data_IF_963108893222
#
_entry.id   IF_963108893222
#
_cell.length_a   1.000
_cell.length_b   1.000
_cell.length_c   1.000
_cell.angle_alpha   90.00
_cell.angle_beta   90.00
_cell.angle_gamma   90.00
#
_symmetry.space_group_name_H-M   'P 1'
#
loop_
_entity.id
_entity.type
_entity.pdbx_description
1 polymer ?
#
# COMPACT_ATOMS: atom_id res chain seq x y z
N UNK A 1 -0.35 12.10 22.70
CA UNK A 1 -1.15 10.53 22.36
C UNK A 1 -2.33 11.04 21.76
N UNK A 2 -2.67 10.67 20.61
CA UNK A 2 -4.18 11.41 19.49
C UNK A 2 -5.19 11.82 20.43
N UNK A 3 -6.14 12.33 19.95
CA UNK A 3 -7.61 12.23 20.79
C UNK A 3 -8.65 11.38 20.65
N UNK A 4 -9.62 11.08 21.00
CA UNK A 4 -10.76 9.88 21.33
C UNK A 4 -11.16 10.06 19.56
N UNK A 5 -11.34 11.26 19.49
CA UNK A 5 -11.91 11.51 18.00
C UNK A 5 -10.82 11.70 16.98
N UNK A 6 -9.70 11.68 16.85
CA UNK A 6 -8.46 11.74 15.76
C UNK A 6 -8.40 9.81 15.76
N UNK A 7 -8.62 9.09 17.14
CA UNK A 7 -8.20 7.96 16.35
C UNK A 7 -9.61 7.22 15.64
N UNK A 8 -10.86 7.57 16.05
CA UNK A 8 -12.42 7.54 15.02
C UNK A 8 -12.11 7.71 14.10
N UNK A 9 -11.89 9.16 13.93
CA UNK A 9 -11.86 9.69 12.67
C UNK A 9 -10.73 8.90 11.62
N UNK A 10 -9.50 8.30 11.77
CA UNK A 10 -9.16 7.23 11.08
C UNK A 10 -8.83 5.89 11.21
N UNK A 11 -10.04 5.31 12.17
CA UNK A 11 -10.62 3.83 11.39
C UNK A 11 -11.66 4.11 10.60
N UNK A 12 -12.48 5.16 11.00
CA UNK A 12 -13.61 5.53 9.23
C UNK A 12 -13.08 5.63 8.51
N UNK A 13 -12.17 6.16 8.22
CA UNK A 13 -11.07 7.00 7.30
C UNK A 13 -10.95 5.62 6.41
N UNK A 14 -9.66 5.01 7.07
CA UNK A 14 -9.45 3.59 6.96
C UNK A 14 -10.56 2.51 6.01
N UNK A 15 -11.35 2.53 6.68
CA UNK A 15 -12.01 1.43 6.76
C UNK A 15 -13.04 1.80 5.24
N UNK A 16 -13.39 3.40 5.19
CA UNK A 16 -13.72 3.98 3.71
C UNK A 16 -13.06 3.78 2.41
N UNK A 17 -11.67 3.61 2.88
CA UNK A 17 -10.41 2.94 1.95
C UNK A 17 -10.65 1.84 1.31
N UNK A 18 -10.78 1.25 2.31
CA UNK A 18 -10.48 -0.41 2.29
C UNK A 18 -12.48 -0.31 1.58
N UNK A 19 -13.24 -0.01 1.42
CA UNK A 19 -14.03 -0.45 1.06
C UNK A 19 -14.53 -0.18 -0.51
N UNK A 20 -13.72 1.28 -0.54
CA UNK A 20 -13.52 1.93 -2.22
C UNK A 20 -12.51 1.18 -2.91
N UNK A 21 -10.99 0.62 -1.84
CA UNK A 21 -10.56 -0.17 -3.09
C UNK A 21 -10.62 -1.82 -3.60
N UNK A 22 -11.61 -2.08 -2.85
CA UNK A 22 -12.47 -3.32 -3.37
C UNK A 22 -13.99 -3.12 -3.68
N UNK A 23 -14.54 -2.00 -3.41
CA UNK A 23 -15.88 -1.97 -5.04
C UNK A 23 -15.70 -2.74 -6.01
N UNK A 24 -15.00 -2.08 -6.58
CA UNK A 24 -14.38 -2.35 -8.02
C UNK A 24 -14.35 -3.72 -8.49
N UNK A 25 -13.23 -4.49 -7.73
CA UNK A 25 -13.21 -5.82 -7.97
C UNK A 25 -14.38 -6.86 -7.95
N UNK A 26 -15.15 -6.07 -6.72
CA UNK A 26 -16.37 -7.05 -5.84
C UNK A 26 -17.34 -7.35 -6.64
N UNK A 27 -17.87 -5.58 -6.95
CA UNK A 27 -18.94 -5.35 -8.09
C UNK A 27 -18.69 -5.93 -9.71
N UNK A 28 -17.35 -6.42 -9.96
CA UNK A 28 -17.09 -6.90 -11.34
C UNK A 28 -17.76 -8.24 -11.49
N UNK A 29 -17.40 -8.76 -10.17
CA UNK A 29 -17.59 -10.32 -9.36
C UNK A 29 -19.57 -10.47 -9.49
N UNK A 30 -20.12 -9.62 -8.86
CA UNK A 30 -21.10 -10.14 -9.10
C UNK A 30 -22.09 -9.56 -10.26
N UNK A 31 -21.88 -8.51 -11.11
CA UNK A 31 -22.40 -8.03 -12.57
C UNK A 31 -22.24 -9.31 -13.36
N UNK A 32 -20.79 -10.30 -13.26
CA UNK A 32 -20.61 -11.20 -14.11
C UNK A 32 -21.16 -12.17 -13.61
N UNK A 33 -21.37 -12.62 -12.52
CA UNK A 33 -22.31 -13.90 -11.78
C UNK A 33 -23.95 -13.34 -12.41
N UNK A 34 -24.29 -12.12 -12.52
CA UNK A 34 -26.08 -12.30 -13.17
C UNK A 34 -26.02 -12.08 -14.64
N UNK A 35 -24.66 -12.05 -15.80
CA UNK A 35 -24.82 -12.09 -16.67
C UNK A 35 -24.86 -13.36 -17.14
N UNK A 36 -23.90 -14.41 -16.33
CA UNK A 36 -24.01 -15.63 -16.41
C UNK A 36 -25.07 -16.61 -15.80
N UNK A 37 -26.31 -16.29 -15.40
CA UNK A 37 -27.55 -16.29 -14.89
C UNK A 37 -28.42 -16.07 -16.52
N UNK A 38 -28.76 -15.20 -16.79
CA UNK A 38 -28.98 -14.60 -18.35
C UNK A 38 -29.00 -15.37 -19.35
N UNK A 39 -27.36 -16.04 -19.80
CA UNK A 39 -27.19 -16.15 -20.86
C UNK A 39 -27.20 -17.29 -21.39
N UNK A 40 -27.74 -18.36 -19.91
CA UNK A 40 -27.81 -20.31 -20.12
C UNK A 40 -27.12 -20.85 -20.48
N UNK A 41 -25.48 -19.97 -20.97
CA UNK A 41 -24.64 -20.63 -20.48
C UNK A 41 -23.25 -19.88 -20.13
N UNK A 42 -22.27 -20.44 -19.67
CA UNK A 42 -20.72 -20.06 -19.28
C UNK A 42 -20.41 -19.49 -20.27
N UNK A 43 -20.25 -18.06 -20.87
CA UNK A 43 -19.48 -17.37 -21.67
C UNK A 43 -18.00 -17.62 -21.21
N UNK A 44 -17.18 -18.22 -21.56
CA UNK A 44 -15.14 -17.93 -21.46
C UNK A 44 -14.90 -16.84 -21.24
N UNK A 45 -15.38 -15.64 -21.82
CA UNK A 45 -15.19 -14.22 -21.86
C UNK A 45 -15.71 -13.80 -20.12
N UNK A 46 -17.09 -14.09 -19.86
CA UNK A 46 -17.60 -13.71 -18.43
C UNK A 46 -16.60 -14.10 -17.13
N UNK A 47 -16.26 -16.11 -17.40
CA UNK A 47 -15.55 -16.72 -16.53
C UNK A 47 -14.30 -16.14 -15.98
N UNK A 48 -13.39 -15.44 -17.19
CA UNK A 48 -12.17 -14.89 -16.96
C UNK A 48 -12.64 -13.56 -16.55
N UNK A 49 -12.95 -12.75 -16.83
CA UNK A 49 -13.48 -12.18 -16.05
C UNK A 49 -13.55 -11.95 -14.47
N UNK A 50 -14.55 -12.96 -14.19
CA UNK A 50 -14.66 -13.45 -12.77
C UNK A 50 -13.41 -13.56 -11.99
N UNK A 51 -12.72 -15.01 -12.89
CA UNK A 51 -11.49 -15.13 -12.32
C UNK A 51 -10.35 -13.76 -11.86
N UNK A 52 -10.55 -13.07 -12.92
CA UNK A 52 -9.35 -12.20 -12.52
C UNK A 52 -10.01 -10.79 -11.73
N UNK A 53 -11.24 -10.73 -11.40
CA UNK A 53 -11.86 -9.81 -10.55
C UNK A 53 -11.66 -10.62 -9.06
N UNK A 54 -11.88 -12.06 -8.73
CA UNK A 54 -11.42 -12.44 -7.42
C UNK A 54 -9.91 -12.83 -7.36
N UNK A 55 -9.30 -12.84 -8.46
CA UNK A 55 -7.62 -12.84 -8.10
C UNK A 55 -7.59 -11.05 -7.63
N UNK A 56 -7.76 -10.07 -8.18
CA UNK A 56 -7.58 -8.65 -7.93
C UNK A 56 -8.30 -8.88 -6.49
N UNK A 57 -9.32 -8.87 -5.74
CA UNK A 57 -9.77 -8.54 -4.62
C UNK A 57 -9.29 -9.30 -3.79
N UNK A 58 -8.77 -10.39 -3.82
CA UNK A 58 -7.97 -11.75 -2.77
C UNK A 58 -6.69 -11.03 -2.73
N UNK A 59 -5.94 -10.32 -3.89
CA UNK A 59 -4.10 -9.76 -3.78
C UNK A 59 -5.02 -8.19 -3.57
N UNK A 60 -5.43 -7.37 -3.22
CA UNK A 60 -5.97 -6.65 -2.53
C UNK A 60 -6.07 -6.82 -0.57
N UNK A 61 -7.03 -7.45 -0.60
CA UNK A 61 -7.56 -8.20 0.90
C UNK A 61 -6.13 -8.79 1.64
N UNK A 62 -5.41 -9.27 1.07
CA UNK A 62 -3.82 -9.73 1.36
C UNK A 62 -3.23 -8.74 1.66
N UNK A 63 -2.79 -7.76 1.03
CA UNK A 63 -1.93 -6.83 0.72
C UNK A 63 -2.27 -6.07 2.43
N UNK A 64 -4.03 -6.12 1.99
CA UNK A 64 -4.47 -4.38 3.42
C UNK A 64 -4.39 -5.16 4.85
N UNK A 65 -4.42 -6.62 4.35
CA UNK A 65 -4.48 -7.22 6.03
C UNK A 65 -2.65 -7.16 6.24
N UNK A 66 -1.61 -7.26 5.40
CA UNK A 66 -0.40 -6.90 5.74
C UNK A 66 0.01 -5.88 6.39
N UNK A 67 -0.55 -4.94 5.72
CA UNK A 67 -0.01 -3.21 6.09
C UNK A 67 -0.73 -2.98 7.05
N UNK A 68 -2.55 -2.96 7.04
CA UNK A 68 -2.80 -2.33 8.33
C UNK A 68 -3.44 -2.96 9.55
N UNK A 69 -2.77 -4.54 9.54
CA UNK A 69 -2.76 -5.87 10.80
C UNK A 69 -1.86 -5.37 11.63
N UNK A 70 -2.46 -6.16 12.86
CA UNK A 70 -0.80 -5.85 13.92
C UNK A 70 0.33 -6.69 13.44
N UNK A 71 1.55 -6.58 13.49
CA UNK A 71 2.53 -7.76 13.54
C UNK A 71 2.53 -8.88 14.48
N UNK A 72 1.03 -9.62 14.86
CA UNK A 72 0.86 -10.52 15.40
C UNK A 72 -0.08 -11.64 15.18
N UNK A 73 1.21 -12.89 14.94
CA UNK A 73 1.02 -14.11 13.94
C UNK A 73 2.36 -14.43 13.17
N UNK A 74 2.41 -15.65 12.38
CA UNK A 74 3.22 -16.19 11.33
C UNK A 74 3.99 -15.29 10.97
N UNK A 75 4.82 -14.73 10.99
CA UNK A 75 5.51 -13.38 11.04
C UNK A 75 5.72 -13.60 9.00
N UNK A 76 5.48 -12.36 8.77
CA UNK A 76 5.64 -11.35 7.71
C UNK A 76 6.78 -11.46 6.95
N UNK A 77 7.28 -12.24 6.01
CA UNK A 77 8.70 -12.34 5.66
C UNK A 77 9.04 -11.55 4.70
N UNK A 78 10.00 -10.64 4.38
CA UNK A 78 10.46 -10.05 3.10
C UNK A 78 10.05 -10.55 1.89
N UNK A 79 10.62 -12.19 1.87
CA UNK A 79 9.97 -12.46 0.38
C UNK A 79 8.29 -12.65 0.03
N UNK A 80 7.44 -12.67 1.24
CA UNK A 80 6.02 -12.69 1.24
C UNK A 80 5.52 -11.07 0.89
N UNK A 81 6.20 -10.53 1.63
CA UNK A 81 5.68 -9.21 1.39
C UNK A 81 5.86 -8.81 0.04
N UNK A 82 6.98 -9.29 -0.70
CA UNK A 82 7.49 -8.82 -1.94
C UNK A 82 6.58 -9.25 -2.69
N UNK A 83 6.19 -10.49 -2.58
CA UNK A 83 5.11 -11.37 -3.59
C UNK A 83 3.71 -10.84 -3.20
N UNK A 84 3.14 -10.00 -2.07
CA UNK A 84 1.88 -9.37 -1.43
C UNK A 84 1.94 -7.89 -2.65
N UNK A 85 3.12 -7.15 -2.49
CA UNK A 85 3.26 -5.93 -3.32
C UNK A 85 3.00 -6.18 -4.97
N UNK A 86 3.71 -7.10 -4.97
CA UNK A 86 3.79 -7.56 -6.50
C UNK A 86 2.70 -8.41 -7.13
N UNK A 87 1.82 -8.82 -6.68
CA UNK A 87 0.34 -9.29 -6.57
C UNK A 87 -0.41 -7.73 -7.00
N UNK A 88 -0.23 -6.90 -5.91
CA UNK A 88 -1.26 -5.61 -5.64
C UNK A 88 -0.78 -4.75 -6.97
N UNK A 89 0.87 -4.42 -7.46
CA UNK A 89 1.20 -4.31 -8.64
C UNK A 89 0.41 -4.43 -10.04
N UNK A 90 -0.09 -5.62 -10.05
CA UNK A 90 -0.70 -6.08 -11.20
C UNK A 90 -1.93 -6.34 -11.11
N UNK A 91 -2.73 -6.03 -9.56
CA UNK A 91 -4.33 -6.07 -9.71
C UNK A 91 -4.59 -4.24 -10.07
N UNK A 92 -3.46 -3.64 -9.67
CA UNK A 92 -3.78 -1.99 -9.42
C UNK A 92 -3.86 -1.97 -11.28
N UNK A 93 -2.92 -2.73 -12.07
CA UNK A 93 -2.71 -1.75 -13.96
C UNK A 93 -3.72 -2.46 -14.52
N UNK A 94 -4.73 -3.61 -14.01
CA UNK A 94 -5.31 -4.67 -14.81
C UNK A 94 -4.87 -4.34 -16.08
N UNK A 95 -5.37 -4.01 -16.92
CA UNK A 95 -4.61 -4.67 -18.69
C UNK A 95 -3.84 -3.51 -19.27
N UNK A 96 -3.07 -2.97 -18.07
CA UNK A 96 -1.86 -1.63 -18.57
C UNK A 96 -0.69 -2.68 -18.24
N UNK A 97 0.73 -1.67 -18.44
CA UNK A 97 1.63 -2.88 -17.97
C UNK A 97 1.76 -2.25 -16.08
N UNK A 98 1.99 -2.98 -15.49
CA UNK A 98 2.27 -2.96 -13.67
C UNK A 98 3.90 -2.01 -13.95
N UNK A 99 3.62 -1.74 -12.97
CA UNK A 99 5.10 -0.95 -12.18
C UNK A 99 6.30 -2.29 -11.99
N UNK A 100 7.33 -2.25 -12.45
CA UNK A 100 8.43 -2.94 -12.55
C UNK A 100 8.96 -2.96 -10.86
N UNK A 101 9.09 -3.95 -9.89
CA UNK A 101 9.49 -4.25 -8.93
C UNK A 101 10.81 -4.48 -8.63
N UNK A 102 11.64 -3.63 -8.29
CA UNK A 102 13.27 -4.46 -7.38
C UNK A 102 12.56 -4.33 -5.65
N UNK A 103 13.51 -5.43 -5.22
CA UNK A 103 13.08 -5.80 -3.74
C UNK A 103 14.19 -6.43 -3.48
N UNK A 104 15.11 -5.16 -2.33
CA UNK A 104 16.57 -5.52 -2.42
C UNK A 104 16.29 -5.54 -0.25
N UNK A 105 15.03 -5.91 0.01
CA UNK A 105 15.16 -6.08 1.45
C UNK A 105 15.13 -8.07 1.70
N UNK A 106 16.28 -7.78 2.66
CA UNK A 106 16.56 -9.62 3.19
C UNK A 106 16.06 -9.56 4.52
N UNK A 107 15.95 -10.83 5.23
CA UNK A 107 15.77 -11.00 6.49
C UNK A 107 14.79 -12.86 6.46
N UNK A 108 13.79 -13.03 7.60
CA UNK A 108 13.49 -14.27 7.99
C UNK A 108 12.22 -13.37 9.01
N UNK A 109 10.49 -13.79 8.78
CA UNK A 109 9.90 -13.48 9.57
C UNK A 109 9.40 -13.67 11.24
N UNK A 110 10.33 -14.62 11.63
CA UNK A 110 10.98 -14.37 12.59
C UNK A 110 11.35 -13.48 13.76
N UNK A 111 11.94 -12.17 13.53
CA UNK A 111 12.83 -11.27 13.90
C UNK A 111 11.32 -10.20 13.65
N UNK A 112 11.04 -9.53 15.04
CA UNK A 112 10.21 -8.60 15.23
C UNK A 112 10.72 -7.42 14.60
N UNK A 113 11.91 -6.48 14.14
CA UNK A 113 12.08 -5.76 14.03
C UNK A 113 12.36 -5.60 12.43
N UNK A 114 12.35 -6.96 12.04
CA UNK A 114 11.72 -7.08 10.14
C UNK A 114 10.87 -7.05 9.58
N UNK A 115 9.84 -7.62 10.85
CA UNK A 115 8.32 -7.86 10.48
C UNK A 115 8.02 -6.10 10.75
N UNK A 116 8.33 -5.67 12.22
CA UNK A 116 7.94 -3.79 11.66
C UNK A 116 8.49 -3.20 10.74
N UNK A 117 9.70 -3.42 9.95
CA UNK A 117 10.17 -3.14 9.18
C UNK A 117 9.53 -2.73 7.83
N UNK A 118 9.25 -4.09 7.84
CA UNK A 118 8.60 -4.88 6.41
C UNK A 118 6.97 -3.88 6.33
N UNK A 119 6.57 -4.33 7.37
CA UNK A 119 5.24 -3.75 7.67
C UNK A 119 5.41 -1.62 7.23
N UNK A 120 6.62 -1.48 8.02
CA UNK A 120 6.32 -0.12 7.14
C UNK A 120 6.87 0.65 5.72
N UNK A 121 7.96 -0.30 5.53
CA UNK A 121 7.73 -0.51 3.86
C UNK A 121 6.57 -0.81 2.77
N UNK A 122 5.80 -1.43 3.14
CA UNK A 122 4.91 -1.69 2.59
C UNK A 122 3.70 -0.97 2.48
N UNK A 123 4.13 0.00 3.53
CA UNK A 123 3.00 1.07 3.60
C UNK A 123 3.47 2.63 3.02
N UNK A 124 4.71 2.58 3.17
CA UNK A 124 5.31 3.05 2.39
C UNK A 124 5.19 3.04 0.99
N UNK A 125 5.16 2.07 0.48
CA UNK A 125 5.17 1.91 -1.17
C UNK A 125 3.85 2.20 -1.99
N UNK A 126 2.84 2.45 -0.65
CA UNK A 126 1.66 2.65 -0.87
C UNK A 126 1.40 3.87 -1.36
N UNK A 127 1.82 4.62 0.05
CA UNK A 127 2.03 6.09 -0.38
C UNK A 127 2.83 6.58 -1.55
N UNK A 128 3.71 5.92 -2.11
CA UNK A 128 4.58 6.06 -2.95
C UNK A 128 3.88 5.90 -4.11
N UNK A 129 2.98 4.97 -4.50
CA UNK A 129 1.92 4.68 -5.55
C UNK A 129 1.09 5.78 -5.90
N UNK A 130 0.48 6.17 -4.67
CA UNK A 130 -0.73 7.33 -4.51
C UNK A 130 0.13 8.38 -4.81
N UNK A 131 1.22 8.85 -4.53
CA UNK A 131 1.99 10.04 -4.89
C UNK A 131 2.16 9.93 -6.49
N UNK A 132 3.03 8.75 -6.92
CA UNK A 132 3.07 8.21 -8.51
C UNK A 132 2.02 7.58 -9.09
N UNK A 133 0.94 8.19 -9.55
CA UNK A 133 -0.34 7.22 -10.15
C UNK A 133 0.36 6.36 -11.87
N UNK A 134 0.75 6.54 -12.05
CA UNK A 134 2.05 5.90 -13.47
C UNK A 134 2.80 5.94 -13.06
N UNK A 135 3.09 5.10 -12.12
CA UNK A 135 4.66 4.34 -11.74
C UNK A 135 5.24 3.77 -12.66
N UNK A 136 6.13 3.38 -13.05
CA UNK A 136 6.68 2.73 -13.68
C UNK A 136 7.91 1.60 -13.16
N UNK A 137 8.09 2.33 -12.10
CA UNK A 137 9.45 1.07 -11.66
C UNK A 137 9.25 1.94 -10.08
N UNK A 138 8.99 0.47 -9.14
CA UNK A 138 9.11 0.25 -7.79
C UNK A 138 10.43 -0.22 -6.93
N UNK A 139 11.30 0.38 -5.99
CA UNK A 139 12.66 0.13 -5.77
C UNK A 139 12.46 0.32 -4.15
N UNK A 140 12.56 -1.13 -3.39
CA UNK A 140 12.57 -0.94 -1.80
C UNK A 140 14.07 -1.35 -1.72
N UNK A 141 14.81 -0.64 -1.28
CA UNK A 141 16.21 -1.00 -0.59
C UNK A 141 15.96 -0.97 0.68
N UNK A 142 16.88 -1.85 1.49
CA UNK A 142 17.36 -1.80 2.73
C UNK A 142 19.03 -1.82 2.65
N UNK A 143 19.45 -0.13 3.22
CA UNK A 143 20.27 0.14 3.27
C UNK A 143 21.47 -0.32 4.46
N UNK A 144 20.88 -1.62 5.29
CA UNK A 144 21.62 -1.63 6.78
C UNK A 144 21.74 -0.70 7.48
N UNK A 145 22.02 -0.64 8.60
CA UNK A 145 22.09 0.14 10.03
C UNK A 145 21.04 0.85 10.66
N UNK A 146 19.77 -0.04 9.72
CA UNK A 146 18.57 0.63 10.37
C UNK A 146 18.02 1.65 9.48
N UNK A 147 18.89 1.96 8.26
CA UNK A 147 18.38 2.83 6.83
C UNK A 147 17.39 2.16 6.07
N UNK A 148 16.38 2.66 5.23
CA UNK A 148 15.78 1.94 4.07
C UNK A 148 15.45 2.96 3.78
N UNK A 149 14.85 2.86 1.81
CA UNK A 149 14.59 3.39 0.69
C UNK A 149 12.96 2.72 -0.04
N UNK A 150 12.44 3.47 -0.35
CA UNK A 150 11.54 3.19 -1.39
C UNK A 150 11.25 4.57 -2.44
N UNK A 151 11.94 4.00 -3.56
CA UNK A 151 11.58 5.07 -4.76
C UNK A 151 10.70 4.47 -5.68
N UNK A 152 9.96 5.39 -6.41
CA UNK A 152 9.19 5.44 -7.37
C UNK A 152 9.52 5.96 -8.06
N UNK A 153 9.67 5.95 -9.83
CA UNK A 153 9.85 6.50 -10.38
C UNK A 153 8.92 6.53 -11.58
N UNK A 154 8.17 7.26 -12.34
CA UNK A 154 7.01 7.39 -13.83
C UNK A 154 6.85 9.22 -13.90
N UNK A 155 6.65 8.91 -15.11
CA UNK A 155 6.15 10.46 -16.08
C UNK A 155 5.22 11.03 -15.34
N UNK A 156 5.53 12.72 -14.71
CA UNK A 156 5.29 13.62 -14.48
C UNK A 156 5.79 13.99 -13.03
N UNK A 157 5.22 14.94 -12.31
CA UNK A 157 6.17 15.57 -10.96
C UNK A 157 4.81 14.45 -9.88
N UNK A 158 5.62 13.84 -8.68
CA UNK A 158 4.58 13.38 -7.40
C UNK A 158 3.70 14.32 -6.91
N UNK A 159 2.30 13.95 -6.95
CA UNK A 159 1.06 14.78 -6.34
C UNK A 159 1.67 14.71 -4.74
N UNK A 160 1.74 16.07 -4.47
CA UNK A 160 1.40 16.92 -2.67
C UNK A 160 0.57 16.39 -2.02
N UNK A 161 -0.38 16.28 -1.90
CA UNK A 161 -1.76 15.77 -1.30
C UNK A 161 -1.12 14.57 -0.72
N UNK A 162 -0.88 13.21 -1.12
CA UNK A 162 -0.46 11.94 -0.26
C UNK A 162 0.95 11.82 0.15
N UNK A 163 1.77 13.27 -0.38
CA UNK A 163 3.31 13.16 0.59
C UNK A 163 3.14 14.35 1.60
N UNK A 164 2.68 15.42 1.73
CA UNK A 164 2.04 16.17 2.51
C UNK A 164 1.40 15.22 3.79
N UNK A 165 0.32 14.45 3.72
CA UNK A 165 -0.16 13.59 4.44
C UNK A 165 0.58 12.36 5.15
N UNK A 166 1.67 12.31 4.32
CA UNK A 166 2.47 11.11 5.20
C UNK A 166 3.23 12.06 5.65
N UNK A 167 3.97 13.06 5.62
CA UNK A 167 5.24 13.67 6.52
C UNK A 167 4.23 14.51 7.41
N UNK A 168 3.13 14.73 7.63
CA UNK A 168 2.76 15.16 8.44
C UNK A 168 2.30 14.35 9.63
N UNK A 169 1.63 12.96 8.96
CA UNK A 169 1.86 11.95 9.94
C UNK A 169 2.84 11.47 10.91
N UNK A 170 3.87 11.39 10.41
CA UNK A 170 5.28 11.34 10.59
C UNK A 170 6.18 12.23 11.70
N UNK A 171 5.56 13.20 11.83
CA UNK A 171 5.93 14.16 12.69
C UNK A 171 4.67 14.41 13.20
N UNK A 172 3.52 14.02 13.41
CA UNK A 172 2.83 14.19 14.22
C UNK A 172 2.13 15.70 14.10
N UNK A 173 2.18 16.21 13.38
CA UNK A 173 1.15 17.43 12.83
C UNK A 173 -0.07 17.36 12.15
N UNK A 174 0.07 16.22 11.85
CA UNK A 174 -1.77 15.84 11.17
C UNK A 174 -2.87 16.85 11.87
N UNK A 175 -3.40 17.25 11.43
CA UNK A 175 -4.69 17.61 12.11
C UNK A 175 -6.20 16.83 12.42
N UNK A 176 -5.84 15.93 11.93
CA UNK A 176 -6.61 14.56 12.24
C UNK A 176 -8.15 14.67 11.12
N UNK A 177 -8.33 15.66 10.33
CA UNK A 177 -9.39 15.93 9.42
C UNK A 177 -8.48 15.00 8.16
N UNK A 178 -9.46 13.85 8.28
CA UNK A 178 -8.38 12.57 7.44
C UNK A 178 -9.69 12.44 5.96
N UNK A 179 -9.19 12.98 4.92
CA UNK A 179 -9.99 12.34 3.27
C UNK A 179 -9.28 11.45 3.09
N UNK A 180 -10.30 10.23 2.79
CA UNK A 180 -9.90 8.47 2.33
C UNK A 180 -8.72 8.30 1.74
N UNK A 181 -8.57 9.55 0.34
CA UNK A 181 -7.59 9.49 -0.29
C UNK A 181 -5.85 9.73 0.16
N UNK A 182 -5.77 10.49 1.05
CA UNK A 182 -4.72 10.29 2.10
C UNK A 182 -4.25 9.80 3.47
N UNK A 183 -5.71 9.23 3.49
CA UNK A 183 -6.00 8.07 4.98
C UNK A 183 -4.75 7.26 5.50
N UNK A 184 -4.57 6.66 4.02
CA UNK A 184 -2.94 5.41 3.88
C UNK A 184 -2.24 6.26 4.11
N UNK A 185 -1.63 7.23 4.00
CA UNK A 185 -0.63 8.31 4.10
C UNK A 185 -0.15 8.58 5.15
N UNK A 186 -1.32 9.37 5.64
CA UNK A 186 -1.59 9.78 7.16
C UNK A 186 -0.78 8.50 8.00
N UNK A 187 -1.81 7.23 7.97
CA UNK A 187 -1.65 6.16 8.30
C UNK A 187 -0.01 5.46 8.78
N UNK A 188 0.58 6.10 7.06
CA UNK A 188 2.22 4.99 7.03
C UNK A 188 2.57 5.68 8.03
N UNK A 189 2.61 7.34 7.95
CA UNK A 189 3.68 8.43 8.75
C UNK A 189 3.53 8.08 10.18
N UNK A 190 1.92 7.87 10.86
CA UNK A 190 1.92 7.52 11.82
C UNK A 190 2.30 6.28 12.56
N UNK A 191 2.34 5.42 11.67
CA UNK A 191 3.26 4.31 11.92
C UNK A 191 4.55 4.20 12.02
N UNK A 192 5.48 4.33 11.07
CA UNK A 192 6.60 4.84 10.96
C UNK A 192 7.18 5.41 12.33
N UNK A 193 6.55 6.39 12.92
CA UNK A 193 6.80 7.28 13.81
C UNK A 193 6.86 6.31 15.18
N UNK A 194 5.51 5.51 15.54
CA UNK A 194 5.24 4.67 16.31
C UNK A 194 6.24 3.92 16.73
N UNK A 195 6.83 3.06 15.57
CA UNK A 195 8.25 2.14 15.02
C UNK A 195 9.41 2.86 15.79
N UNK A 196 9.16 4.10 15.65
CA UNK A 196 10.56 4.83 16.00
C UNK A 196 11.69 4.74 14.89
N UNK A 197 10.73 4.82 13.23
CA UNK A 197 11.55 5.31 12.39
C UNK A 197 11.57 6.85 12.20
N UNK A 198 12.16 7.48 11.80
CA UNK A 198 12.15 8.85 11.01
C UNK A 198 12.25 8.64 9.51
N UNK A 199 11.76 9.44 9.23
CA UNK A 199 10.93 9.78 7.52
C UNK A 199 11.54 10.79 6.70
N UNK A 200 12.39 10.90 5.63
CA UNK A 200 12.25 11.93 4.16
C UNK A 200 12.01 11.56 2.94
N UNK A 201 11.60 13.15 2.70
CA UNK A 201 10.65 12.93 1.32
C UNK A 201 11.68 13.83 0.77
N UNK A 202 12.50 13.45 -0.85
CA UNK A 202 12.95 14.07 -1.89
C UNK A 202 12.22 13.54 -3.03
N UNK A 203 12.38 14.99 -4.06
CA UNK A 203 11.59 14.87 -5.45
C UNK A 203 12.49 15.16 -5.93
N UNK A 204 12.56 14.56 -7.06
CA UNK A 204 13.61 14.74 -8.39
C UNK A 204 12.68 14.89 -9.24
N UNK A 205 12.51 15.51 -10.91
CA UNK A 205 11.91 15.22 -11.55
C UNK A 205 11.82 13.57 -12.33
N UNK A 206 10.28 13.34 -11.87
CA UNK A 206 10.47 12.00 -12.21
C UNK A 206 10.24 10.99 -11.88
N UNK A 207 11.29 10.85 -10.55
CA UNK A 207 11.68 9.92 -9.31
C UNK A 207 11.07 10.72 -8.05
N UNK A 208 10.70 9.71 -6.85
CA UNK A 208 10.15 9.66 -5.59
C UNK A 208 11.14 9.09 -4.71
N UNK A 209 11.51 9.55 -3.87
CA UNK A 209 12.39 9.03 -2.83
C UNK A 209 11.83 8.93 -1.38
N UNK A 210 11.71 8.15 -0.99
CA UNK A 210 11.20 7.93 0.61
C UNK A 210 12.09 7.44 1.43
N UNK A 211 12.95 7.98 2.06
CA UNK A 211 14.01 7.45 3.40
C UNK A 211 13.51 7.43 4.42
N UNK A 212 13.93 6.53 5.59
CA UNK A 212 13.87 5.78 6.69
C UNK A 212 14.90 5.55 6.90
N UNK A 213 15.49 5.99 8.68
CA UNK A 213 15.91 5.80 9.46
C UNK A 213 15.53 5.76 11.00
N UNK A 214 15.79 4.45 11.41
CA UNK A 214 15.95 3.90 13.07
C UNK A 214 16.55 5.13 13.45
N UNK A 215 15.29 6.00 14.33
CA UNK A 215 15.84 6.64 15.33
C UNK A 215 16.85 6.27 16.24
N UNK A 216 17.48 6.61 16.94
CA UNK A 216 18.93 6.42 17.77
C UNK A 216 18.07 6.66 19.19
#
# INVERSE_FOLDING_TARGET
MPTEDQALSLAQGLCTRLCHDLAGPVGAIGSGAELLSEEGGADPQVVALLSDSAASATARLRLLRAVLGAPTGRGLAPSEAKALLAAHLMSRAGHARAPSLDWGVVGTGDDDAIRARVQVLLNLCLAALDAVPRCERLTVTDQGGGSFEVTASGPGAPREAPLGALTDGAAGTDDGDLDPMTVQAVYAGRLTRALGFGLRVERLPGVLHILGRAGG
#
